data_IF_105406437718
#
_entry.id   IF_105406437718
#
_cell.length_a   1.000
_cell.length_b   1.000
_cell.length_c   1.000
_cell.angle_alpha   90.00
_cell.angle_beta   90.00
_cell.angle_gamma   90.00
#
_symmetry.space_group_name_H-M   'P 1'
#
loop_
_entity.id
_entity.type
_entity.pdbx_description
1 polymer ?
#
# COMPACT_ATOMS: atom_id res chain seq x y z
N UNK A 1 -5.87 -2.98 -20.56
CA UNK A 1 -5.09 -3.30 -19.39
C UNK A 1 -4.80 -2.25 -18.06
N UNK A 2 -5.04 -3.02 -16.97
CA UNK A 2 -5.62 -2.18 -15.92
C UNK A 2 -4.06 -1.07 -15.64
N UNK A 3 -4.07 0.20 -15.66
CA UNK A 3 -2.76 0.99 -14.71
C UNK A 3 -2.52 0.75 -13.86
N UNK A 4 -0.90 -0.30 -13.73
CA UNK A 4 -0.21 -0.25 -12.12
C UNK A 4 -0.25 0.89 -11.88
N UNK A 5 -0.76 0.43 -10.09
CA UNK A 5 -0.83 1.47 -9.42
C UNK A 5 0.58 1.93 -8.43
N UNK A 6 1.40 1.17 -8.65
CA UNK A 6 3.05 1.94 -9.25
C UNK A 6 4.02 0.88 -10.17
N UNK A 7 4.84 1.76 -10.42
CA UNK A 7 5.55 0.94 -11.14
C UNK A 7 7.48 1.68 -10.58
N UNK A 8 8.63 0.58 -10.92
CA UNK A 8 10.04 0.61 -10.98
C UNK A 8 10.66 1.19 -12.04
N UNK A 9 11.10 1.99 -12.55
CA UNK A 9 12.52 2.58 -13.19
C UNK A 9 14.05 1.66 -12.92
N UNK A 10 14.57 1.05 -13.38
CA UNK A 10 16.14 0.16 -13.19
C UNK A 10 16.89 0.12 -14.01
N UNK A 11 17.83 -0.33 -13.75
CA UNK A 11 18.76 -0.71 -14.62
C UNK A 11 19.99 0.33 -14.46
N UNK A 12 19.94 1.30 -13.89
CA UNK A 12 21.00 2.37 -13.85
C UNK A 12 21.78 2.11 -12.50
N UNK A 13 22.89 1.57 -12.46
CA UNK A 13 24.21 1.53 -11.01
C UNK A 13 24.13 3.40 -10.94
N UNK A 14 24.37 3.78 -9.48
CA UNK A 14 24.86 5.04 -9.23
C UNK A 14 25.69 6.03 -9.43
N UNK A 15 26.54 5.34 -10.18
CA UNK A 15 27.85 5.55 -11.11
C UNK A 15 27.86 6.05 -11.92
N UNK A 16 26.09 5.99 -12.76
CA UNK A 16 25.87 6.38 -14.01
C UNK A 16 25.39 7.24 -13.86
N UNK A 17 25.71 8.24 -14.80
CA UNK A 17 25.01 9.97 -15.03
C UNK A 17 23.60 9.25 -15.02
N UNK A 18 22.48 10.34 -14.44
CA UNK A 18 20.83 10.22 -14.37
C UNK A 18 20.57 8.78 -13.98
N UNK A 19 21.33 8.18 -12.68
CA UNK A 19 20.73 7.13 -12.23
C UNK A 19 20.04 7.61 -11.33
N UNK A 20 19.88 8.83 -10.61
CA UNK A 20 18.96 9.39 -9.80
C UNK A 20 17.41 9.06 -10.42
N UNK A 21 16.88 9.11 -12.01
CA UNK A 21 15.59 9.00 -12.23
C UNK A 21 15.07 7.23 -11.79
N UNK A 22 16.11 6.27 -11.20
CA UNK A 22 15.27 4.69 -11.16
C UNK A 22 15.10 4.92 -9.70
N UNK A 23 14.11 4.10 -9.51
CA UNK A 23 13.38 4.25 -8.38
C UNK A 23 11.72 3.62 -8.10
N UNK A 24 11.37 3.70 -6.92
CA UNK A 24 9.69 3.22 -7.12
C UNK A 24 8.91 4.52 -7.54
N UNK A 25 7.99 4.43 -8.32
CA UNK A 25 6.96 5.59 -8.97
C UNK A 25 5.79 5.09 -8.43
N UNK A 26 4.75 5.93 -8.27
CA UNK A 26 3.42 5.82 -7.64
C UNK A 26 2.79 6.75 -8.62
N UNK A 27 1.50 5.79 -8.81
CA UNK A 27 0.02 6.60 -9.78
C UNK A 27 -0.75 8.00 -9.10
N UNK A 28 -0.19 8.95 -9.63
CA UNK A 28 -0.81 10.48 -9.21
C UNK A 28 -1.60 11.26 -9.50
N UNK A 29 -1.95 10.87 -10.55
CA UNK A 29 -3.06 11.48 -11.71
C UNK A 29 -3.01 10.94 -13.13
N UNK A 30 -3.04 12.16 -14.15
CA UNK A 30 -3.57 11.63 -15.21
C UNK A 30 -2.99 13.03 -16.35
N UNK A 31 -2.02 12.77 -17.39
CA UNK A 31 -1.83 13.72 -17.85
C UNK A 31 -1.82 13.36 -19.62
N UNK A 32 -2.58 14.01 -20.69
CA UNK A 32 -3.16 13.58 -21.75
C UNK A 32 -3.93 12.44 -21.90
N UNK A 33 -4.28 11.81 -21.28
CA UNK A 33 -5.27 10.86 -20.90
C UNK A 33 -4.37 9.54 -20.47
N UNK A 34 -3.15 9.66 -19.73
CA UNK A 34 -2.51 8.33 -19.65
C UNK A 34 -2.22 8.67 -18.25
N UNK A 35 -2.23 7.42 -17.79
CA UNK A 35 -1.06 7.63 -15.90
C UNK A 35 -0.05 8.29 -16.49
N UNK A 36 -0.15 9.17 -15.13
CA UNK A 36 1.34 9.90 -14.51
C UNK A 36 1.72 9.37 -13.01
N UNK A 37 2.68 9.03 -12.87
CA UNK A 37 3.34 8.64 -11.67
C UNK A 37 4.49 9.67 -11.46
N UNK A 38 4.99 9.60 -9.74
CA UNK A 38 5.63 10.66 -8.91
C UNK A 38 6.76 9.27 -8.42
N UNK A 39 7.97 9.69 -8.94
CA UNK A 39 9.04 8.74 -8.00
C UNK A 39 8.81 9.45 -6.62
N UNK A 40 9.14 8.18 -6.10
CA UNK A 40 9.10 8.44 -4.52
C UNK A 40 10.10 8.97 -3.74
N UNK A 41 10.00 10.07 -2.69
CA UNK A 41 11.15 10.91 -2.30
C UNK A 41 11.62 11.70 -3.40
N UNK A 42 11.51 12.25 -4.50
CA UNK A 42 11.62 13.84 -5.00
C UNK A 42 11.09 14.02 -5.57
N UNK A 43 11.46 14.98 -6.59
CA UNK A 43 9.89 15.54 -7.89
C UNK A 43 10.04 15.11 -9.31
N UNK A 44 10.29 14.18 -8.99
CA UNK A 44 10.74 13.39 -10.58
C UNK A 44 9.39 12.65 -10.64
N UNK A 45 8.85 13.15 -11.64
CA UNK A 45 7.93 12.49 -12.46
C UNK A 45 7.95 11.74 -14.14
N UNK A 46 6.78 10.46 -14.09
CA UNK A 46 7.00 10.04 -15.27
C UNK A 46 5.46 10.23 -15.80
N UNK A 47 5.46 10.68 -17.10
CA UNK A 47 4.39 11.44 -17.95
C UNK A 47 4.37 11.00 -19.30
N UNK A 48 3.03 11.14 -19.99
CA UNK A 48 3.07 11.04 -21.19
C UNK A 48 2.87 12.13 -21.55
N UNK A 49 3.68 12.68 -22.60
CA UNK A 49 3.29 13.82 -23.49
C UNK A 49 3.72 13.62 -24.67
N UNK A 50 3.46 14.38 -25.48
CA UNK A 50 3.76 14.73 -27.12
C UNK A 50 4.08 13.19 -27.84
N UNK A 51 2.88 11.91 -27.79
CA UNK A 51 3.23 10.60 -28.50
C UNK A 51 4.59 10.08 -28.10
N UNK A 52 5.24 10.40 -26.54
CA UNK A 52 6.60 9.71 -25.71
C UNK A 52 5.94 9.46 -24.23
N UNK A 53 6.37 9.07 -23.36
CA UNK A 53 7.00 8.66 -22.28
C UNK A 53 8.17 9.38 -22.05
N UNK A 54 8.04 10.02 -20.80
CA UNK A 54 8.95 11.31 -20.52
C UNK A 54 9.42 11.29 -19.06
N UNK A 55 10.66 11.21 -18.48
CA UNK A 55 10.77 11.14 -17.05
C UNK A 55 11.71 12.32 -16.96
N UNK A 56 10.75 13.22 -15.79
CA UNK A 56 11.57 15.01 -15.34
C UNK A 56 11.28 15.26 -14.47
N UNK A 57 12.88 15.55 -13.93
CA UNK A 57 13.18 15.80 -12.62
C UNK A 57 12.22 16.12 -12.01
N UNK A 58 11.61 17.65 -12.41
CA UNK A 58 10.84 19.12 -12.04
C UNK A 58 9.49 18.86 -12.05
N UNK A 59 9.01 17.51 -12.07
CA UNK A 59 7.28 17.28 -12.39
C UNK A 59 6.58 16.89 -13.26
N UNK A 60 5.66 17.10 -13.63
CA UNK A 60 4.84 17.23 -15.03
C UNK A 60 4.62 19.13 -15.33
N UNK A 61 5.24 19.14 -16.14
CA UNK A 61 5.68 20.55 -16.81
C UNK A 61 5.67 20.57 -18.13
N UNK A 62 5.05 21.76 -18.91
CA UNK A 62 4.61 21.90 -20.25
C UNK A 62 6.53 22.31 -20.72
N UNK A 63 7.37 21.56 -20.40
CA UNK A 63 9.16 22.02 -21.27
C UNK A 63 9.45 20.99 -21.57
N UNK A 64 10.42 20.88 -23.15
CA UNK A 64 11.33 20.17 -23.59
C UNK A 64 12.41 19.24 -22.82
N UNK A 65 12.58 19.75 -21.61
CA UNK A 65 13.23 19.01 -20.77
C UNK A 65 12.63 17.73 -20.50
N UNK A 66 13.90 16.49 -20.47
CA UNK A 66 13.47 15.48 -19.78
C UNK A 66 14.94 15.00 -19.44
N UNK A 67 15.18 14.09 -18.70
CA UNK A 67 16.01 13.06 -17.87
C UNK A 67 15.85 12.10 -18.91
N UNK A 68 15.03 11.26 -18.89
CA UNK A 68 14.69 10.25 -20.08
C UNK A 68 13.25 10.02 -21.04
N UNK A 69 13.26 9.24 -21.87
CA UNK A 69 11.89 9.59 -22.55
C UNK A 69 12.25 8.16 -23.44
N UNK A 70 10.75 7.50 -23.89
CA UNK A 70 10.44 6.28 -24.44
C UNK A 70 9.66 6.58 -25.51
N UNK A 71 9.71 6.13 -26.47
CA UNK A 71 8.80 6.73 -27.93
C UNK A 71 7.81 5.39 -27.62
N UNK A 72 6.35 5.60 -27.69
CA UNK A 72 5.42 4.61 -27.19
C UNK A 72 4.38 5.32 -28.53
N UNK A 73 3.84 4.18 -29.16
CA UNK A 73 2.89 4.26 -30.65
C UNK A 73 1.73 3.39 -30.15
N UNK A 74 1.65 2.71 -29.12
CA UNK A 74 0.00 2.45 -28.81
C UNK A 74 -0.16 1.32 -27.18
N UNK A 75 0.51 1.77 -26.16
CA UNK A 75 0.47 1.28 -24.95
C UNK A 75 -0.07 2.28 -23.34
N UNK A 76 -0.92 2.03 -22.71
CA UNK A 76 -1.38 2.91 -21.79
C UNK A 76 -0.46 2.99 -20.91
N UNK A 77 0.44 2.27 -20.53
CA UNK A 77 1.70 2.01 -19.52
C UNK A 77 3.11 2.13 -20.16
N UNK A 78 4.53 2.32 -19.56
CA UNK A 78 5.53 2.75 -20.21
C UNK A 78 6.27 1.11 -20.50
N UNK A 79 5.79 0.41 -19.74
CA UNK A 79 6.33 -1.17 -19.73
C UNK A 79 7.03 -1.85 -21.27
N UNK A 80 7.82 -2.29 -20.43
CA UNK A 80 9.05 -3.49 -21.66
C UNK A 80 9.28 -1.82 -23.08
N UNK A 81 9.01 -0.67 -22.76
CA UNK A 81 9.31 0.08 -24.13
C UNK A 81 11.12 0.49 -23.41
N UNK A 82 11.55 0.76 -25.00
CA UNK A 82 13.24 1.24 -25.36
C UNK A 82 13.06 2.44 -24.93
N UNK A 83 13.99 2.96 -23.76
CA UNK A 83 14.48 3.70 -23.31
C UNK A 83 16.11 4.92 -23.60
N UNK A 84 15.83 5.89 -23.82
CA UNK A 84 16.63 6.81 -24.44
C UNK A 84 17.17 7.84 -23.29
N UNK A 85 18.16 8.04 -22.68
CA UNK A 85 18.56 8.81 -21.20
C UNK A 85 19.27 9.99 -22.37
N UNK A 86 19.32 11.23 -21.32
CA UNK A 86 19.77 12.29 -21.80
C UNK A 86 21.70 11.78 -21.09
N UNK A 87 22.44 12.17 -22.01
CA UNK A 87 24.14 12.14 -21.92
C UNK A 87 24.45 13.60 -22.31
N UNK A 88 25.51 14.31 -21.49
CA UNK A 88 26.04 15.22 -20.94
C UNK A 88 27.02 15.34 -22.58
N UNK A 89 27.67 14.66 -22.10
CA UNK A 89 28.43 14.18 -22.79
C UNK A 89 28.65 14.26 -24.66
N UNK A 90 27.19 13.62 -24.73
CA UNK A 90 26.62 13.37 -26.29
C UNK A 90 25.70 14.31 -27.07
N UNK A 91 25.34 15.11 -25.92
CA UNK A 91 24.23 16.48 -25.95
C UNK A 91 23.67 16.08 -26.57
N UNK A 92 22.95 14.68 -26.15
CA UNK A 92 21.74 13.85 -27.23
C UNK A 92 21.57 12.86 -26.14
N UNK A 93 20.02 12.07 -26.62
CA UNK A 93 19.67 11.06 -25.90
C UNK A 93 20.39 10.25 -26.44
N UNK A 94 20.57 9.27 -25.73
CA UNK A 94 21.28 7.91 -26.07
C UNK A 94 20.72 6.90 -25.56
N UNK A 95 20.04 5.88 -26.50
CA UNK A 95 19.02 4.49 -26.26
C UNK A 95 19.81 3.48 -25.05
N UNK A 96 19.60 3.15 -24.22
CA UNK A 96 19.69 2.21 -22.86
C UNK A 96 19.30 1.39 -22.76
N UNK A 97 19.94 0.44 -22.79
CA UNK A 97 19.22 -1.02 -22.89
C UNK A 97 19.07 -1.76 -21.88
N UNK A 98 20.03 -0.89 -20.75
CA UNK A 98 19.52 -1.46 -18.96
C UNK A 98 18.42 -0.94 -18.77
N UNK A 99 17.92 0.43 -18.72
CA UNK A 99 16.82 0.86 -18.33
C UNK A 99 15.86 0.66 -18.56
N UNK A 100 15.01 0.26 -17.90
CA UNK A 100 13.46 -0.72 -17.57
C UNK A 100 12.55 -0.08 -16.68
N UNK A 101 11.07 0.07 -17.15
CA UNK A 101 10.31 0.07 -16.58
C UNK A 101 9.14 -1.23 -16.19
N UNK A 102 9.17 -1.71 -14.95
CA UNK A 102 8.49 -2.48 -14.50
C UNK A 102 7.50 -2.62 -13.78
N UNK A 103 6.55 -3.22 -13.76
CA UNK A 103 4.87 -3.84 -12.66
C UNK A 103 5.75 -4.98 -11.60
N UNK A 104 5.75 -3.85 -10.62
CA UNK A 104 6.65 -4.96 -9.96
C UNK A 104 6.32 -4.16 -8.32
N UNK A 105 4.92 -4.68 -8.00
CA UNK A 105 4.49 -3.93 -6.92
C UNK A 105 4.88 -5.24 -5.49
N UNK A 106 5.04 -4.52 -4.59
CA UNK A 106 4.56 -5.69 -3.22
C UNK A 106 3.81 -6.95 -3.44
N UNK A 107 3.73 -8.16 -2.88
CA UNK A 107 3.11 -9.12 -3.29
C UNK A 107 3.31 -9.81 -1.30
N UNK A 108 2.16 -10.30 -0.99
CA UNK A 108 1.71 -11.22 0.04
C UNK A 108 1.55 -12.31 -0.64
N UNK A 109 1.81 -13.55 -0.02
CA UNK A 109 2.02 -14.81 -0.35
C UNK A 109 1.15 -15.78 0.89
N UNK A 110 -0.16 -16.28 0.37
CA UNK A 110 -0.50 -16.55 1.57
C UNK A 110 -0.47 -18.09 0.95
N UNK A 111 -0.57 -19.17 2.06
CA UNK A 111 -0.28 -20.98 2.33
C UNK A 111 -0.56 -21.49 3.33
N UNK A 112 -1.03 -22.50 3.11
CA UNK A 112 -1.04 -23.43 4.19
C UNK A 112 0.26 -23.72 5.17
N UNK A 113 1.31 -23.87 4.55
CA UNK A 113 3.01 -23.70 5.05
C UNK A 113 3.34 -22.54 5.28
N UNK A 114 3.43 -22.34 6.55
CA UNK A 114 3.49 -20.54 7.56
C UNK A 114 5.13 -20.49 6.91
N UNK A 115 6.10 -21.30 6.64
CA UNK A 115 7.21 -21.10 6.25
C UNK A 115 7.38 -20.51 4.88
N UNK A 116 6.29 -19.91 3.82
CA UNK A 116 6.28 -19.81 2.59
C UNK A 116 5.29 -18.43 2.54
N UNK A 117 4.75 -18.26 3.76
CA UNK A 117 3.36 -17.78 3.61
C UNK A 117 3.98 -15.97 4.36
N UNK A 118 3.43 -14.84 3.58
CA UNK A 118 3.90 -13.23 4.49
C UNK A 118 4.15 -12.55 3.40
N UNK A 119 4.44 -11.68 3.99
CA UNK A 119 5.02 -10.36 2.78
C UNK A 119 6.08 -10.62 1.71
N UNK A 120 6.32 -10.65 0.86
CA UNK A 120 7.63 -9.95 -0.24
C UNK A 120 7.36 -9.03 -0.73
N UNK A 121 8.43 -8.02 -0.60
CA UNK A 121 9.01 -6.72 -0.88
C UNK A 121 9.81 -7.12 -2.04
N UNK A 122 9.46 -6.00 -3.11
CA UNK A 122 10.47 -6.27 -4.58
C UNK A 122 12.03 -6.05 -4.07
N UNK A 123 13.00 -7.34 -4.28
CA UNK A 123 14.52 -7.29 -3.90
C UNK A 123 14.92 -7.19 -5.15
N UNK A 124 15.47 -6.90 -6.34
CA UNK A 124 15.45 -6.67 -7.36
C UNK A 124 15.05 -7.58 -8.70
N UNK A 125 15.86 -7.09 -10.02
CA UNK A 125 15.42 -8.01 -11.26
C UNK A 125 16.56 -9.09 -11.82
N UNK A 126 15.49 -10.19 -12.42
CA UNK A 126 16.59 -11.53 -12.85
C UNK A 126 16.05 -11.72 -14.43
N UNK A 127 16.76 -11.32 -15.23
CA UNK A 127 16.39 -12.52 -16.13
C UNK A 127 14.96 -10.98 -17.15
N UNK A 128 14.62 -9.74 -16.81
CA UNK A 128 14.16 -9.06 -17.36
C UNK A 128 12.89 -9.01 -16.13
N UNK A 129 12.60 -9.91 -15.26
CA UNK A 129 11.52 -9.74 -14.36
C UNK A 129 11.81 -9.69 -13.09
N UNK A 130 11.01 -9.28 -12.17
CA UNK A 130 11.06 -8.76 -10.83
C UNK A 130 11.02 -10.20 -9.80
N UNK A 131 11.76 -10.18 -9.05
CA UNK A 131 12.38 -11.27 -7.98
C UNK A 131 11.84 -10.35 -6.67
N UNK A 132 11.06 -11.42 -5.97
CA UNK A 132 10.81 -11.18 -4.37
C UNK A 132 11.16 -11.19 -3.47
N UNK A 133 11.64 -11.02 -2.27
CA UNK A 133 12.30 -11.51 -1.19
C UNK A 133 11.31 -11.27 0.27
N UNK A 134 10.85 -12.12 1.24
CA UNK A 134 11.31 -12.16 2.72
C UNK A 134 11.65 -12.43 3.83
N UNK A 135 13.16 -12.50 3.06
CA UNK A 135 14.06 -12.76 3.75
C UNK A 135 14.81 -14.41 3.61
N UNK A 136 14.02 -15.59 3.53
CA UNK A 136 14.34 -16.60 3.66
C UNK A 136 13.97 -17.24 2.43
N UNK A 137 12.95 -16.83 2.02
CA UNK A 137 12.19 -17.05 0.58
C UNK A 137 12.23 -16.22 -0.10
N UNK A 138 12.49 -16.18 -1.73
CA UNK A 138 12.10 -16.01 -2.72
C UNK A 138 11.19 -16.08 -3.81
N UNK A 139 10.53 -15.11 -4.34
CA UNK A 139 9.84 -15.35 -5.05
C UNK A 139 10.20 -14.94 -6.64
N UNK A 140 10.59 -16.04 -7.84
CA UNK A 140 11.50 -15.26 -8.77
C UNK A 140 10.98 -16.23 -10.56
N UNK A 141 10.85 -15.09 -11.40
CA UNK A 141 10.50 -16.24 -12.91
C UNK A 141 11.45 -17.08 -12.78
N UNK A 142 11.05 -17.90 -13.72
CA UNK A 142 12.14 -18.97 -14.24
C UNK A 142 11.31 -18.97 -16.07
N UNK A 143 12.56 -18.56 -16.40
CA UNK A 143 12.19 -18.21 -18.23
C UNK A 143 12.11 -19.61 -19.07
N UNK A 144 12.86 -20.35 -18.64
CA UNK A 144 12.93 -21.89 -19.19
C UNK A 144 11.46 -22.43 -19.54
N UNK A 145 10.76 -22.61 -17.84
CA UNK A 145 9.36 -23.05 -17.54
C UNK A 145 8.15 -22.19 -17.83
N UNK A 146 8.79 -20.58 -17.78
CA UNK A 146 7.35 -19.93 -17.94
C UNK A 146 6.65 -19.67 -16.45
N UNK A 147 7.29 -19.89 -15.85
CA UNK A 147 6.95 -20.03 -14.70
C UNK A 147 7.20 -18.93 -13.55
N UNK A 148 6.40 -18.43 -12.24
CA UNK A 148 6.50 -17.94 -10.89
C UNK A 148 7.26 -19.03 -9.95
N UNK A 149 8.33 -18.69 -9.55
CA UNK A 149 8.84 -20.00 -8.36
C UNK A 149 9.20 -19.51 -7.19
N UNK A 150 8.29 -20.22 -5.97
CA UNK A 150 8.77 -19.76 -4.63
C UNK A 150 10.15 -20.65 -3.73
N UNK A 151 11.14 -20.47 -3.79
CA UNK A 151 12.63 -21.09 -3.35
C UNK A 151 13.16 -20.40 -2.14
N UNK A 152 13.76 -21.26 -1.43
CA UNK A 152 15.07 -20.72 -0.51
C UNK A 152 15.95 -20.13 -1.41
N UNK A 153 16.66 -19.08 -0.82
CA UNK A 153 16.98 -18.07 -1.00
C UNK A 153 18.94 -18.33 -2.29
N UNK A 154 19.10 -19.46 -1.53
CA UNK A 154 20.00 -20.43 -1.97
C UNK A 154 19.71 -21.06 -3.42
N UNK A 155 18.56 -21.41 -3.72
CA UNK A 155 18.03 -22.29 -4.60
C UNK A 155 17.99 -21.62 -5.89
N UNK A 156 19.28 -22.32 -6.52
CA UNK A 156 19.57 -22.01 -8.34
C UNK A 156 18.26 -22.70 -9.44
N UNK A 157 17.82 -22.41 -10.36
CA UNK A 157 17.49 -23.37 -11.29
C UNK A 157 16.17 -23.28 -11.27
N UNK A 158 15.45 -24.81 -11.33
CA UNK A 158 13.92 -24.62 -11.10
C UNK A 158 14.08 -26.00 -10.14
N UNK A 159 14.57 -25.94 -8.84
CA UNK A 159 14.54 -26.11 -7.64
C UNK A 159 13.60 -24.89 -6.81
N UNK A 160 12.17 -25.05 -6.61
CA UNK A 160 11.67 -24.53 -5.95
C UNK A 160 10.46 -25.45 -4.67
N UNK A 161 9.78 -24.57 -4.43
CA UNK A 161 8.77 -25.42 -2.87
C UNK A 161 6.91 -25.39 -3.32
N UNK A 162 7.04 -23.89 -3.80
CA UNK A 162 5.80 -23.59 -4.81
C UNK A 162 5.81 -23.01 -6.04
N UNK A 163 4.99 -23.32 -7.60
CA UNK A 163 5.35 -22.46 -8.44
C UNK A 163 4.17 -22.36 -9.31
N UNK A 164 3.75 -21.28 -9.82
CA UNK A 164 2.20 -20.80 -10.78
C UNK A 164 3.09 -20.72 -12.27
N UNK A 165 2.00 -21.14 -13.10
CA UNK A 165 2.74 -21.03 -14.50
C UNK A 165 2.42 -19.60 -14.99
N UNK A 166 3.57 -18.44 -15.47
CA UNK A 166 3.30 -17.38 -15.34
C UNK A 166 2.17 -16.63 -16.28
N UNK A 167 1.69 -17.08 -17.43
CA UNK A 167 0.58 -16.82 -18.24
C UNK A 167 0.83 -15.31 -18.55
N UNK A 168 1.93 -15.12 -19.28
CA UNK A 168 2.61 -13.85 -19.50
C UNK A 168 2.11 -12.58 -18.29
N UNK A 169 2.24 -12.83 -17.51
CA UNK A 169 1.86 -12.04 -16.29
C UNK A 169 3.34 -11.49 -16.20
N UNK A 170 3.53 -10.27 -15.71
CA UNK A 170 4.53 -9.69 -14.82
C UNK A 170 5.05 -9.25 -13.89
N UNK A 171 4.12 -9.92 -12.68
CA UNK A 171 4.67 -9.95 -11.56
C UNK A 171 3.58 -11.23 -10.92
N UNK A 172 4.22 -12.11 -9.86
CA UNK A 172 2.73 -12.88 -9.66
C UNK A 172 1.77 -12.91 -8.66
N UNK A 173 1.88 -11.07 -8.53
CA UNK A 173 0.47 -11.00 -7.66
C UNK A 173 -0.75 -11.02 -7.92
N UNK A 174 -1.28 -11.90 -9.33
CA UNK A 174 -2.77 -11.60 -9.88
C UNK A 174 -3.00 -12.77 -9.55
N UNK A 175 -3.97 -12.31 -8.48
CA UNK A 175 -4.85 -13.30 -8.40
C UNK A 175 -5.73 -14.63 -8.69
N UNK A 176 -5.34 -14.40 -10.15
CA UNK A 176 -5.82 -15.33 -10.80
C UNK A 176 -4.80 -16.74 -11.02
N UNK A 177 -3.44 -16.82 -10.84
CA UNK A 177 -2.61 -17.99 -10.76
C UNK A 177 -2.73 -18.81 -10.22
N UNK A 178 -2.43 -20.20 -10.68
CA UNK A 178 -2.85 -21.19 -10.43
C UNK A 178 -1.29 -21.88 -9.55
N UNK A 179 -1.97 -21.77 -8.01
CA UNK A 179 -0.13 -21.92 -7.28
C UNK A 179 -0.45 -23.90 -7.07
N UNK A 180 0.65 -24.53 -7.41
CA UNK A 180 1.62 -25.61 -7.00
C UNK A 180 2.28 -26.04 -6.36
N UNK A 181 2.38 -26.56 -5.36
CA UNK A 181 2.86 -26.87 -3.90
C UNK A 181 3.47 -28.71 -3.84
N UNK A 182 4.83 -28.38 -3.61
CA UNK A 182 5.39 -29.70 -3.62
C UNK A 182 4.93 -30.96 -2.73
N UNK A 183 4.37 -31.59 -2.56
CA UNK A 183 3.85 -32.62 -1.61
C UNK A 183 5.10 -33.70 -1.57
N UNK A 184 6.29 -33.90 -0.50
CA UNK A 184 7.18 -34.93 -0.66
C UNK A 184 6.51 -35.93 -0.26
N UNK A 185 5.65 -36.24 0.23
CA UNK A 185 5.33 -37.83 1.04
C UNK A 185 4.58 -38.27 -0.38
N UNK A 186 4.43 -37.48 -1.40
CA UNK A 186 3.80 -38.40 -3.03
C UNK A 186 4.26 -37.93 -4.10
N UNK A 187 5.41 -37.07 -4.01
CA UNK A 187 6.50 -36.50 -4.57
C UNK A 187 6.09 -36.18 -6.06
N UNK A 188 5.02 -35.57 -5.43
CA UNK A 188 4.15 -35.29 -6.63
C UNK A 188 3.92 -33.40 -6.23
N UNK A 189 3.61 -32.65 -7.73
CA UNK A 189 3.50 -31.31 -7.48
C UNK A 189 1.84 -31.05 -7.53
N UNK A 190 1.15 -30.94 -7.08
CA UNK A 190 -0.42 -30.78 -6.37
C UNK A 190 -0.84 -29.23 -6.58
N UNK A 191 -1.70 -28.51 -7.00
CA UNK A 191 -2.72 -27.48 -7.12
C UNK A 191 -3.25 -27.50 -5.85
N UNK A 192 -2.76 -25.98 -5.30
CA UNK A 192 -3.21 -25.96 -3.86
C UNK A 192 -4.40 -24.65 -4.02
N UNK A 193 -5.55 -24.79 -3.60
CA UNK A 193 -6.87 -23.87 -4.00
C UNK A 193 -6.67 -22.72 -3.01
N UNK A 194 -5.70 -22.62 -1.56
CA UNK A 194 -5.10 -22.19 -0.42
C UNK A 194 -4.21 -21.81 -0.79
N UNK A 195 -3.63 -21.58 -1.93
CA UNK A 195 -1.99 -21.15 -2.33
C UNK A 195 -2.30 -19.95 -3.10
N UNK A 196 -1.85 -18.27 -3.12
CA UNK A 196 -2.21 -17.55 -3.59
C UNK A 196 -1.07 -16.35 -3.71
N UNK A 197 -0.56 -15.56 -4.59
CA UNK A 197 -0.15 -14.08 -4.34
C UNK A 197 -0.82 -13.19 -4.86
N UNK A 198 -0.99 -12.29 -4.52
CA UNK A 198 -1.59 -11.05 -4.04
C UNK A 198 -0.46 -9.69 -4.34
N UNK A 199 -1.04 -8.61 -5.48
CA UNK A 199 -0.28 -7.72 -4.95
C UNK A 199 -1.34 -6.57 -3.98
N UNK A 200 -1.58 -6.99 -2.70
CA UNK A 200 -2.22 -6.50 -1.93
C UNK A 200 -1.80 -6.38 -0.63
N UNK A 201 -1.93 -5.32 0.66
CA UNK A 201 -1.16 -5.46 1.83
C UNK A 201 -1.55 -6.82 2.77
N UNK A 202 -1.02 -7.37 3.16
CA UNK A 202 -1.39 -8.07 4.02
C UNK A 202 -2.47 -8.04 5.61
N UNK A 203 -2.85 -6.60 6.16
CA UNK A 203 -3.57 -5.71 6.83
C UNK A 203 -4.09 -4.43 6.34
N UNK A 204 -5.70 -4.65 6.33
CA UNK A 204 -6.23 -3.28 5.89
C UNK A 204 -7.04 -3.00 7.20
N UNK A 205 -6.83 -1.89 7.77
CA UNK A 205 -7.26 -1.03 9.24
C UNK A 205 -8.95 -0.41 8.33
N UNK A 206 -10.32 -0.80 8.92
CA UNK A 206 -11.29 0.08 8.73
C UNK A 206 -11.67 1.01 10.09
N UNK A 207 -11.70 2.38 9.92
CA UNK A 207 -11.67 3.28 11.11
C UNK A 207 -12.72 4.12 11.09
N UNK A 208 -12.99 5.05 11.82
CA UNK A 208 -13.46 6.47 11.74
C UNK A 208 -15.11 6.14 12.35
N UNK A 209 -15.72 5.04 12.57
CA UNK A 209 -17.22 5.09 13.32
C UNK A 209 -17.12 4.88 15.09
N UNK A 210 -17.93 6.10 15.05
CA UNK A 210 -18.21 6.00 16.82
C UNK A 210 -18.60 4.74 17.23
N UNK A 211 -18.09 4.70 18.13
CA UNK A 211 -18.08 2.78 19.04
C UNK A 211 -19.80 2.79 19.13
N UNK A 212 -21.09 3.75 19.41
CA UNK A 212 -21.89 3.30 19.53
C UNK A 212 -22.56 3.76 18.55
N UNK A 213 -22.47 4.30 17.62
CA UNK A 213 -22.78 4.44 16.17
C UNK A 213 -23.36 2.76 15.94
N UNK A 214 -24.47 2.70 15.10
CA UNK A 214 -25.30 1.88 13.78
C UNK A 214 -23.28 1.03 13.63
N UNK A 215 -23.64 -0.16 13.77
CA UNK A 215 -22.30 -0.62 13.16
C UNK A 215 -21.24 -0.65 13.41
N UNK A 216 -20.78 0.00 14.26
CA UNK A 216 -19.69 0.31 14.75
C UNK A 216 -18.26 -0.47 14.44
N UNK A 217 -19.17 -2.29 14.89
CA UNK A 217 -18.44 -3.37 15.22
C UNK A 217 -17.07 -3.18 13.60
N UNK A 218 -17.63 -2.46 12.32
CA UNK A 218 -17.13 -3.00 11.77
C UNK A 218 -15.90 -2.29 11.67
N UNK A 219 -15.08 -1.26 12.33
CA UNK A 219 -13.95 -1.13 12.45
C UNK A 219 -13.14 -2.08 13.18
N UNK A 220 -11.81 -2.06 12.75
CA UNK A 220 -10.54 -3.01 13.12
C UNK A 220 -9.74 -3.21 12.01
N UNK A 221 -8.84 -4.26 12.39
CA UNK A 221 -7.67 -4.35 11.13
C UNK A 221 -8.34 -6.06 10.90
N UNK A 222 -8.33 -6.29 10.03
CA UNK A 222 -8.57 -7.47 8.80
C UNK A 222 -7.22 -7.63 8.20
N UNK A 223 -7.31 -9.16 8.15
CA UNK A 223 -6.08 -9.74 7.65
C UNK A 223 -6.60 -10.59 6.28
N UNK A 224 -5.31 -10.54 5.37
CA UNK A 224 -5.48 -11.33 4.40
C UNK A 224 -5.37 -12.58 4.87
N UNK A 225 -6.34 -13.42 4.05
CA UNK A 225 -6.86 -14.75 4.23
C UNK A 225 -6.94 -15.49 3.31
N UNK A 226 -7.31 -14.87 2.09
CA UNK A 226 -7.37 -15.53 1.11
C UNK A 226 -7.83 -14.82 0.14
N UNK A 227 -8.25 -15.27 -1.31
CA UNK A 227 -8.67 -14.78 -2.59
C UNK A 227 -9.94 -15.80 -2.84
N UNK A 228 -11.00 -14.18 -3.40
CA UNK A 228 -12.02 -14.57 -3.67
C UNK A 228 -12.34 -13.89 -5.33
N UNK A 229 -12.98 -14.51 -6.35
CA UNK A 229 -13.07 -13.83 -7.52
C UNK A 229 -11.82 -13.25 -8.18
N UNK A 230 -10.64 -13.95 -7.82
CA UNK A 230 -9.32 -13.10 -7.79
C UNK A 230 -8.91 -11.96 -7.11
N UNK A 231 -9.70 -11.69 -6.10
CA UNK A 231 -9.09 -10.41 -5.20
C UNK A 231 -8.83 -11.03 -3.98
N UNK A 232 -8.21 -9.97 -3.25
CA UNK A 232 -7.88 -10.17 -2.02
C UNK A 232 -9.69 -10.52 -1.03
N UNK A 233 -9.09 -11.14 -0.13
CA UNK A 233 -10.68 -11.85 1.04
C UNK A 233 -9.68 -11.59 2.27
N UNK A 234 -10.39 -10.24 3.20
CA UNK A 234 -9.98 -9.96 4.65
C UNK A 234 -11.20 -10.60 5.88
N UNK A 235 -10.09 -10.61 6.88
CA UNK A 235 -10.95 -11.39 7.78
C UNK A 235 -10.59 -10.83 9.19
N UNK A 236 -12.08 -9.91 10.37
CA UNK A 236 -11.63 -9.67 11.04
C UNK A 236 -10.96 -10.15 12.31
N UNK A 237 -10.19 -10.59 12.98
CA UNK A 237 -9.81 -11.57 13.76
C UNK A 237 -10.84 -11.62 15.32
N UNK A 238 -11.69 -12.22 15.48
CA UNK A 238 -12.18 -12.37 16.41
C UNK A 238 -13.81 -12.36 16.40
N UNK A 239 -13.63 -11.68 15.66
CA UNK A 239 -14.99 -11.29 14.50
C UNK A 239 -15.59 -11.65 13.35
N UNK A 240 -16.99 -12.36 13.64
CA UNK A 240 -17.33 -13.04 12.29
C UNK A 240 -17.34 -12.08 11.03
N UNK A 241 -16.60 -10.86 10.86
CA UNK A 241 -16.80 -10.14 9.77
C UNK A 241 -15.37 -10.27 8.88
N UNK A 242 -16.20 -10.18 7.50
CA UNK A 242 -14.95 -10.33 6.43
C UNK A 242 -15.33 -8.92 5.45
N UNK A 243 -14.05 -8.87 4.79
CA UNK A 243 -14.26 -7.47 3.36
C UNK A 243 -13.73 -8.61 2.49
N UNK A 244 -15.11 -8.70 1.36
CA UNK A 244 -14.89 -9.42 0.22
C UNK A 244 -15.28 -8.32 -1.20
N UNK A 245 -14.55 -8.81 -2.38
CA UNK A 245 -15.39 -8.07 -3.59
C UNK A 245 -16.72 -8.76 -4.22
N UNK A 246 -17.36 -8.64 -4.87
CA UNK A 246 -18.32 -8.17 -5.32
C UNK A 246 -18.49 -8.20 -6.93
N UNK A 247 -17.97 -8.93 -7.54
CA UNK A 247 -18.13 -8.67 -9.20
C UNK A 247 -18.86 -8.08 -9.55
N UNK A 248 -20.57 -8.15 -9.38
CA UNK A 248 -21.92 -8.29 -10.05
C UNK A 248 -21.92 -6.59 -9.97
N UNK A 249 -21.55 -6.12 -8.75
CA UNK A 249 -21.80 -4.27 -8.71
C UNK A 249 -20.18 -3.46 -8.69
N UNK A 250 -19.46 -4.70 -8.86
CA UNK A 250 -17.59 -3.75 -8.24
C UNK A 250 -18.02 -3.39 -7.31
N UNK A 251 -17.84 -3.75 -6.22
CA UNK A 251 -17.89 -2.79 -4.79
C UNK A 251 -17.33 -4.13 -3.93
N UNK A 252 -16.41 -3.14 -3.00
CA UNK A 252 -15.43 -4.30 -1.27
C UNK A 252 -16.85 -4.37 -0.74
N UNK A 253 -17.19 -5.16 0.12
CA UNK A 253 -18.56 -5.48 1.15
C UNK A 253 -17.96 -6.23 2.48
N UNK A 254 -18.70 -5.42 3.62
CA UNK A 254 -18.11 -5.66 4.71
C UNK A 254 -19.47 -6.55 5.06
N UNK A 255 -19.25 -7.86 5.23
CA UNK A 255 -20.25 -8.75 5.96
C UNK A 255 -20.32 -9.61 7.49
N UNK A 256 -20.96 -9.70 8.06
CA UNK A 256 -21.06 -10.29 9.24
C UNK A 256 -22.00 -11.36 9.11
N UNK A 257 -22.64 -11.11 8.87
CA UNK A 257 -23.76 -12.74 9.19
C UNK A 257 -23.48 -14.03 7.54
N UNK A 258 -22.06 -14.00 6.65
CA UNK A 258 -21.38 -14.56 5.92
C UNK A 258 -21.10 -15.73 6.95
N UNK A 259 -20.79 -15.61 8.05
CA UNK A 259 -20.37 -16.65 9.25
C UNK A 259 -21.23 -17.42 10.31
N UNK A 260 -22.49 -17.10 9.85
CA UNK A 260 -24.07 -17.30 10.85
C UNK A 260 -23.85 -18.42 11.33
N UNK A 261 -23.07 -19.65 10.50
CA UNK A 261 -23.56 -20.84 11.00
C UNK A 261 -22.43 -21.80 11.94
N UNK A 262 -22.43 -22.21 12.65
CA UNK A 262 -21.53 -22.61 13.63
C UNK A 262 -20.27 -24.10 12.70
N UNK A 263 -19.26 -23.30 12.56
CA UNK A 263 -17.69 -24.15 12.13
C UNK A 263 -16.71 -23.28 11.16
N UNK A 264 -16.60 -22.27 11.81
CA UNK A 264 -16.05 -20.67 11.54
C UNK A 264 -14.35 -20.90 10.60
N UNK A 265 -13.79 -21.97 10.90
CA UNK A 265 -12.76 -21.79 9.79
C UNK A 265 -12.93 -23.00 9.05
N UNK A 266 -13.69 -24.24 9.21
CA UNK A 266 -14.29 -25.13 8.25
C UNK A 266 -15.02 -24.54 7.04
N UNK A 267 -15.93 -23.71 7.31
CA UNK A 267 -16.50 -23.17 6.30
C UNK A 267 -16.43 -21.56 5.95
N UNK A 268 -15.67 -21.15 6.64
CA UNK A 268 -14.52 -19.85 5.71
C UNK A 268 -14.06 -20.16 4.14
N UNK A 269 -13.56 -21.61 4.72
CA UNK A 269 -12.63 -22.35 3.39
C UNK A 269 -13.69 -22.79 2.40
N UNK A 270 -14.67 -23.54 2.97
CA UNK A 270 -15.79 -24.00 2.07
C UNK A 270 -16.55 -22.91 1.61
N UNK A 271 -16.49 -21.59 2.10
CA UNK A 271 -17.85 -20.73 1.36
C UNK A 271 -16.58 -19.97 0.52
N UNK A 272 -15.86 -19.72 1.19
CA UNK A 272 -15.31 -18.82 0.31
C UNK A 272 -14.71 -19.51 -1.15
N UNK A 273 -14.42 -20.44 -1.19
CA UNK A 273 -14.32 -21.52 -2.36
C UNK A 273 -15.11 -22.75 -2.92
N UNK A 274 -16.82 -22.66 -2.19
CA UNK A 274 -17.98 -23.53 -3.08
C UNK A 274 -18.55 -22.35 -3.76
N UNK A 275 -18.61 -20.98 -3.54
CA UNK A 275 -19.20 -20.11 -4.90
C UNK A 275 -20.59 -20.27 -4.48
N UNK A 276 -21.19 -20.21 -3.37
CA UNK A 276 -22.64 -20.33 -3.35
C UNK A 276 -22.71 -18.91 -3.50
N UNK A 277 -24.21 -18.49 -4.40
CA UNK A 277 -24.68 -16.82 -4.78
C UNK A 277 -24.58 -16.15 -3.41
N UNK A 278 -23.55 -15.04 -3.19
CA UNK A 278 -23.76 -14.45 -1.94
C UNK A 278 -24.46 -13.34 -1.98
N UNK A 279 -25.18 -13.21 -1.50
CA UNK A 279 -26.35 -11.98 -0.87
C UNK A 279 -25.35 -10.56 -1.12
N UNK A 280 -26.27 -9.74 -1.85
CA UNK A 280 -25.51 -8.41 -1.72
C UNK A 280 -25.53 -7.93 -0.61
N UNK A 281 -26.46 -8.03 0.66
CA UNK A 281 -26.73 -7.60 1.96
C UNK A 281 -25.57 -7.74 3.06
N UNK A 282 -24.78 -6.54 3.11
CA UNK A 282 -23.49 -6.22 3.89
C UNK A 282 -24.09 -5.15 5.12
N UNK A 283 -23.08 -4.79 6.15
CA UNK A 283 -22.85 -4.05 6.87
C UNK A 283 -22.19 -2.48 6.43
N UNK A 284 -21.44 -2.61 5.34
CA UNK A 284 -21.10 -1.74 4.44
C UNK A 284 -20.70 -1.79 3.16
N UNK A 285 -20.45 -0.98 2.18
CA UNK A 285 -19.63 -1.06 1.05
C UNK A 285 -18.89 -0.17 0.71
N UNK A 286 -18.12 -0.26 -0.30
CA UNK A 286 -17.14 0.46 -1.03
C UNK A 286 -17.26 0.44 -2.36
N UNK A 287 -17.35 1.13 -3.44
CA UNK A 287 -17.43 1.33 -4.82
C UNK A 287 -15.79 0.61 -5.28
N UNK A 288 -15.11 -0.15 -5.72
CA UNK A 288 -14.31 -0.64 -5.63
C UNK A 288 -13.40 0.24 -7.23
N UNK A 289 -14.28 1.07 -7.68
CA UNK A 289 -13.35 1.61 -9.14
C UNK A 289 -12.08 1.04 -9.43
N UNK A 290 -12.58 -0.27 -9.35
CA UNK A 290 -11.11 -0.90 -10.23
C UNK A 290 -9.88 -1.43 -9.33
N UNK A 291 -10.00 -1.25 -8.19
CA UNK A 291 -9.16 -1.23 -7.19
C UNK A 291 -9.02 -2.76 -6.65
N UNK A 292 -7.30 -3.13 -6.47
CA UNK A 292 -7.05 -3.73 -5.97
C UNK A 292 -7.32 -4.88 -4.85
N UNK A 293 -7.38 -3.65 -3.98
CA UNK A 293 -7.82 -4.37 -2.46
C UNK A 293 -8.72 -3.01 -1.71
N UNK A 294 -9.35 -3.39 -0.80
CA UNK A 294 -10.33 -2.12 0.19
C UNK A 294 -9.61 -1.11 0.85
N UNK A 295 -8.16 -1.45 1.00
CA UNK A 295 -7.71 -0.70 1.94
C UNK A 295 -6.78 0.65 0.97
N UNK A 296 -7.61 1.53 0.34
CA UNK A 296 -7.25 2.83 0.19
C UNK A 296 -8.21 3.93 1.00
N UNK A 297 -7.72 4.63 0.61
CA UNK A 297 -8.73 5.61 1.80
C UNK A 297 -8.98 6.66 1.19
N UNK A 298 -9.08 6.70 -0.52
CA UNK A 298 -10.12 7.72 -1.37
C UNK A 298 -11.14 6.75 -1.62
N UNK A 299 -11.06 5.56 -1.04
CA UNK A 299 -12.42 4.37 -1.15
C UNK A 299 -13.51 5.38 -0.32
N UNK A 300 -14.94 5.45 -0.26
CA UNK A 300 -15.87 5.79 -0.14
C UNK A 300 -16.93 5.02 0.44
N UNK A 301 -17.05 4.75 2.00
CA UNK A 301 -17.66 3.54 2.77
C UNK A 301 -19.16 4.44 3.29
N UNK A 302 -20.42 3.30 2.22
CA UNK A 302 -21.50 3.50 2.72
C UNK A 302 -22.04 2.26 3.74
N UNK A 303 -22.75 2.89 4.77
CA UNK A 303 -22.85 1.90 5.81
C UNK A 303 -23.91 1.62 6.22
N UNK A 304 -24.47 0.63 6.35
CA UNK A 304 -26.69 0.38 6.76
C UNK A 304 -26.70 0.64 7.93
N UNK A 305 -27.83 1.70 7.48
CA UNK A 305 -28.43 2.08 9.16
C UNK A 305 -29.55 1.84 9.07
N UNK A 306 -29.41 1.14 10.28
CA UNK A 306 -31.16 0.15 10.79
C UNK A 306 -32.02 0.91 10.89
N UNK A 307 -31.67 2.29 11.60
CA UNK A 307 -32.87 3.22 11.41
C UNK A 307 -33.18 4.15 9.72
N UNK A 308 -32.35 3.95 9.16
CA UNK A 308 -32.90 4.63 7.93
C UNK A 308 -33.36 3.39 7.05
N UNK A 309 -33.10 1.74 7.17
CA UNK A 309 -33.35 1.05 6.11
C UNK A 309 -32.35 1.04 4.84
N UNK A 310 -31.35 1.50 5.12
CA UNK A 310 -31.09 2.06 3.54
C UNK A 310 -28.68 2.27 4.02
N UNK A 311 -28.44 1.88 2.94
CA UNK A 311 -26.48 2.06 3.20
C UNK A 311 -26.90 4.11 3.03
N UNK A 312 -25.88 4.29 4.06
CA UNK A 312 -25.82 6.01 3.70
C UNK A 312 -23.98 5.81 3.92
N UNK A 313 -23.99 7.28 3.11
CA UNK A 313 -22.19 7.62 3.29
C UNK A 313 -22.26 8.15 4.56
N UNK A 314 -20.77 7.83 4.90
CA UNK A 314 -20.57 8.09 6.24
C UNK A 314 -18.88 8.44 5.71
N UNK A 315 -18.96 9.73 6.00
CA UNK A 315 -17.53 10.77 5.68
C UNK A 315 -16.27 10.26 6.45
N UNK A 316 -16.63 9.70 7.70
CA UNK A 316 -15.73 9.51 9.07
C UNK A 316 -15.28 7.64 8.69
N UNK A 317 -16.14 7.11 7.79
CA UNK A 317 -15.29 5.39 7.47
C UNK A 317 -14.65 5.61 6.61
N UNK A 318 -12.86 5.04 7.04
CA UNK A 318 -12.41 4.60 5.64
C UNK A 318 -11.40 3.49 5.79
N UNK A 319 -11.20 2.87 5.01
CA UNK A 319 -10.50 1.89 4.78
C UNK A 319 -8.98 1.99 4.82
N UNK A 320 -7.87 1.71 5.39
CA UNK A 320 -6.57 2.35 5.08
C UNK A 320 -5.81 0.60 4.99
N UNK A 321 -4.29 0.58 4.60
CA UNK A 321 -2.81 0.03 4.52
C UNK A 321 -1.90 0.67 5.57
N UNK A 322 -2.14 1.91 5.79
CA UNK A 322 -1.55 2.26 6.53
C UNK A 322 -1.20 1.18 7.99
N UNK A 323 0.01 1.48 8.42
CA UNK A 323 0.53 0.37 9.45
C UNK A 323 -0.30 0.76 10.66
N UNK A 324 -0.20 0.13 11.95
CA UNK A 324 -0.88 0.28 12.86
C UNK A 324 -0.03 1.26 14.10
N UNK A 325 1.26 0.87 13.93
CA UNK A 325 2.69 1.26 14.90
C UNK A 325 3.65 2.10 13.73
N UNK A 326 4.09 3.37 14.24
CA UNK A 326 5.25 3.75 13.73
C UNK A 326 6.11 4.19 14.75
N UNK A 327 7.15 3.85 14.37
CA UNK A 327 8.91 4.51 15.42
C UNK A 327 9.16 5.91 14.78
N UNK A 328 9.52 6.78 15.42
CA UNK A 328 10.19 8.23 15.41
C UNK A 328 11.79 7.92 15.53
N UNK A 329 12.83 8.02 14.89
CA UNK A 329 13.94 8.04 15.44
C UNK A 329 14.53 9.06 15.22
N UNK A 330 15.97 9.43 15.85
CA UNK A 330 17.03 10.09 15.12
C UNK A 330 17.43 11.37 16.37
N UNK A 331 16.96 12.16 17.06
CA UNK A 331 16.96 13.50 17.86
C UNK A 331 17.26 11.88 19.43
N UNK A 332 18.52 12.53 20.41
CA UNK A 332 18.33 12.11 21.19
C UNK A 332 17.33 13.20 22.52
N UNK A 333 17.38 12.46 23.49
CA UNK A 333 15.95 12.76 24.40
C UNK A 333 16.65 14.52 25.02
N UNK A 334 18.11 14.54 24.98
CA UNK A 334 18.33 15.95 25.64
C UNK A 334 19.14 16.82 24.49
N UNK A 335 18.02 16.54 23.23
CA UNK A 335 18.47 17.76 22.08
C UNK A 335 17.07 18.20 21.72
N UNK A 336 17.17 19.56 21.54
CA UNK A 336 15.25 20.01 21.54
C UNK A 336 15.33 19.03 20.35
N UNK A 337 13.67 19.19 20.71
CA UNK A 337 12.33 18.54 19.95
C UNK A 337 13.08 17.18 20.00
N UNK A 338 13.66 16.49 20.96
CA UNK A 338 13.89 15.02 21.12
C UNK A 338 12.55 14.12 21.62
N UNK A 339 11.93 15.02 21.96
CA UNK A 339 10.87 14.26 22.83
C UNK A 339 9.94 14.10 21.29
N UNK A 340 10.07 14.26 20.05
CA UNK A 340 9.18 14.02 18.96
C UNK A 340 9.90 12.51 18.77
N UNK A 341 10.46 12.07 19.31
CA UNK A 341 11.51 11.00 18.63
C UNK A 341 10.42 9.34 19.91
N UNK A 342 9.91 8.46 19.30
CA UNK A 342 9.13 7.36 20.03
C UNK A 342 8.24 6.56 19.18
N UNK A 343 7.18 5.78 19.64
CA UNK A 343 6.11 5.32 19.25
C UNK A 343 4.56 5.82 18.98
N UNK A 344 4.23 5.98 18.01
CA UNK A 344 2.81 6.77 17.48
C UNK A 344 1.96 5.64 16.96
N UNK A 345 0.78 5.47 17.54
CA UNK A 345 -0.06 4.29 17.64
C UNK A 345 -1.14 5.00 16.41
N UNK A 346 -1.39 4.41 15.26
CA UNK A 346 -2.73 4.76 14.46
C UNK A 346 -4.07 4.59 15.54
N UNK A 347 -4.85 6.21 15.64
CA UNK A 347 -5.69 5.97 16.27
C UNK A 347 -7.05 6.26 15.26
N UNK A 348 -7.12 7.29 14.67
CA UNK A 348 -7.63 7.44 13.64
C UNK A 348 -7.68 8.33 11.87
N UNK A 349 -8.62 8.52 11.95
CA UNK A 349 -8.35 9.73 10.93
C UNK A 349 -8.56 11.42 11.10
N UNK A 350 -6.87 12.13 10.43
CA UNK A 350 -7.39 13.35 10.31
C UNK A 350 -7.63 13.81 8.82
N UNK A 351 -8.55 14.83 8.79
CA UNK A 351 -8.89 15.32 7.20
C UNK A 351 -9.00 14.04 6.23
N UNK A 352 -9.70 12.81 6.57
CA UNK A 352 -9.52 11.98 5.80
C UNK A 352 -8.35 11.07 5.85
N UNK A 353 -7.37 11.60 6.25
CA UNK A 353 -5.97 10.43 6.16
C UNK A 353 -4.84 9.58 7.57
N UNK A 354 -4.87 8.91 7.47
CA UNK A 354 -4.11 8.17 8.89
C UNK A 354 -3.27 9.35 9.42
N UNK A 355 -4.16 9.31 10.82
CA UNK A 355 -3.39 10.23 12.15
C UNK A 355 -2.84 8.92 13.25
N UNK A 356 -1.70 9.44 13.48
CA UNK A 356 -1.08 9.00 14.52
C UNK A 356 -0.82 9.71 15.91
N UNK A 357 -0.73 8.61 17.03
CA UNK A 357 -0.77 10.01 18.14
C UNK A 357 0.28 8.78 19.02
N UNK A 358 1.13 9.89 19.69
CA UNK A 358 2.40 9.29 20.65
C UNK A 358 1.40 8.80 21.94
N UNK A 359 1.44 7.66 22.88
CA UNK A 359 0.45 7.12 24.24
C UNK A 359 1.49 8.03 25.44
N UNK A 360 0.42 8.59 25.89
CA UNK A 360 -0.04 9.43 27.03
C UNK A 360 0.29 10.78 27.07
N UNK A 361 0.57 11.10 25.92
CA UNK A 361 0.99 13.09 25.03
C UNK A 361 -0.49 13.26 24.42
N UNK A 362 -0.37 14.28 23.93
CA UNK A 362 -0.88 14.96 22.79
C UNK A 362 -0.59 14.88 21.38
N UNK A 363 0.84 14.61 21.75
CA UNK A 363 1.21 14.84 20.17
C UNK A 363 1.06 13.66 19.08
N UNK A 364 1.18 14.17 18.12
CA UNK A 364 0.38 13.56 16.91
C UNK A 364 1.35 13.56 15.67
N UNK A 365 0.96 12.65 14.93
CA UNK A 365 1.17 12.76 13.55
C UNK A 365 0.56 12.54 12.02
N UNK A 366 -0.15 13.63 12.02
CA UNK A 366 -1.05 13.87 10.99
C UNK A 366 -0.70 14.39 9.39
N UNK A 367 -1.68 14.38 8.48
CA UNK A 367 -1.51 15.31 7.40
C UNK A 367 -1.96 16.12 7.04
N UNK A 368 -1.38 17.76 6.62
CA UNK A 368 -1.91 18.93 6.39
C UNK A 368 -0.91 19.19 4.77
N UNK A 369 -2.13 19.40 4.27
CA UNK A 369 -2.55 19.74 2.71
C UNK A 369 -1.36 18.40 1.96
N UNK A 370 -0.40 18.72 1.33
CA UNK A 370 1.32 18.34 0.95
C UNK A 370 1.87 17.70 2.13
N UNK A 371 1.96 17.82 2.99
CA UNK A 371 2.65 17.62 4.24
C UNK A 371 2.74 16.80 5.16
N UNK A 372 2.98 15.71 5.68
CA UNK A 372 3.15 15.22 6.85
C UNK A 372 3.47 15.83 8.33
N UNK A 373 2.77 16.38 9.31
CA UNK A 373 3.34 16.48 10.31
C UNK A 373 3.42 16.44 11.77
N UNK A 374 5.01 16.74 12.53
CA UNK A 374 4.47 15.96 13.90
C UNK A 374 4.06 17.36 14.63
N UNK A 375 2.92 17.45 15.41
CA UNK A 375 2.38 18.49 16.48
C UNK A 375 1.96 18.10 17.73
N UNK A 376 2.81 18.92 18.17
CA UNK A 376 2.71 18.55 20.04
C UNK A 376 0.92 18.90 20.46
N UNK A 377 0.36 19.24 20.20
CA UNK A 377 -1.12 19.75 20.58
C UNK A 377 -1.77 18.86 19.73
N UNK A 378 -1.78 17.86 18.94
CA UNK A 378 -2.31 16.53 18.60
C UNK A 378 -3.31 16.91 17.29
N UNK A 379 -4.11 16.41 17.29
CA UNK A 379 -5.13 16.51 15.92
C UNK A 379 -6.01 17.27 15.86
N UNK A 380 -5.57 18.74 15.25
CA UNK A 380 -5.70 19.66 15.27
C UNK A 380 -5.87 20.28 13.75
N UNK A 381 -6.56 21.42 13.51
CA UNK A 381 -6.38 22.07 11.86
C UNK A 381 -5.92 23.38 12.06
N UNK A 382 -4.47 23.06 12.65
CA UNK A 382 -3.23 24.31 12.38
C UNK A 382 -2.31 23.98 11.34
N UNK A 383 -1.48 24.86 10.99
CA UNK A 383 -0.15 25.13 9.98
C UNK A 383 0.99 24.62 11.04
N UNK A 384 0.94 25.07 12.42
CA UNK A 384 2.14 25.08 13.55
C UNK A 384 2.03 23.30 13.69
N UNK A 385 3.64 23.55 13.99
CA UNK A 385 4.49 22.11 13.68
C UNK A 385 5.45 21.96 14.05
N UNK A 386 5.71 21.03 15.04
CA UNK A 386 7.41 20.84 15.59
C UNK A 386 8.30 20.54 14.10
N UNK A 387 7.88 19.45 13.31
CA UNK A 387 8.52 18.85 12.26
C UNK A 387 7.72 18.33 11.08
N UNK A 388 7.88 18.46 9.83
CA UNK A 388 6.94 18.32 8.76
C UNK A 388 8.30 17.68 7.85
N UNK A 389 7.29 16.73 7.10
CA UNK A 389 8.21 16.13 5.82
C UNK A 389 7.10 16.34 4.52
N UNK A 390 7.28 16.25 3.20
CA UNK A 390 6.34 16.30 2.21
C UNK A 390 6.00 15.07 2.29
N UNK A 391 4.48 15.23 1.92
CA UNK A 391 3.81 13.61 1.77
C UNK A 391 3.71 13.64 0.51
N UNK A 392 4.70 12.19 0.02
CA UNK A 392 4.30 11.68 -1.19
C UNK A 392 2.75 11.54 -1.75
N UNK A 393 2.60 11.84 -2.93
CA UNK A 393 1.30 11.07 -3.54
C UNK A 393 1.17 10.07 -3.60
N UNK A 394 0.17 9.38 -3.46
CA UNK A 394 -0.35 7.81 -3.41
C UNK A 394 0.70 6.64 -2.25
N UNK A 395 1.05 7.30 -1.15
CA UNK A 395 0.94 7.18 0.29
C UNK A 395 0.12 7.17 1.39
N UNK A 396 -0.56 6.62 2.19
CA UNK A 396 -1.00 7.06 3.24
C UNK A 396 -0.81 6.91 4.94
N UNK A 397 0.80 6.67 4.60
CA UNK A 397 1.63 7.37 6.01
C UNK A 397 2.98 8.23 5.58
N UNK A 398 3.86 7.76 6.64
CA UNK A 398 5.31 8.58 6.21
C UNK A 398 6.41 7.81 6.57
N UNK A 399 5.95 6.74 6.83
CA UNK A 399 6.56 5.62 6.77
C UNK A 399 7.23 5.27 5.48
N UNK A 400 6.36 5.53 4.68
CA UNK A 400 6.77 4.72 3.34
C UNK A 400 7.93 5.09 2.71
N UNK A 401 8.98 5.28 2.98
CA UNK A 401 10.02 5.68 2.44
C UNK A 401 10.17 6.94 1.41
N UNK A 402 8.95 7.67 1.15
CA UNK A 402 8.73 9.05 0.44
C UNK A 402 8.85 10.05 1.73
N UNK A 403 8.41 10.14 2.60
CA UNK A 403 9.03 11.12 3.88
C UNK A 403 10.27 11.50 4.28
N UNK A 404 11.28 11.06 3.55
CA UNK A 404 12.72 10.84 4.22
C UNK A 404 13.29 11.93 4.46
N UNK A 405 12.93 13.38 4.17
CA UNK A 405 13.61 14.69 4.63
C UNK A 405 12.97 15.25 5.25
N UNK A 406 13.02 15.02 6.83
CA UNK A 406 12.81 16.27 7.49
C UNK A 406 12.76 17.19 8.36
N UNK A 407 11.96 18.25 8.09
CA UNK A 407 12.29 19.35 8.60
C UNK A 407 12.03 19.63 10.45
N UNK A 408 12.25 20.24 11.27
CA UNK A 408 12.68 20.08 12.45
C UNK A 408 12.37 21.45 13.24
N UNK A 409 12.04 22.19 13.72
CA UNK A 409 11.63 23.65 14.19
C UNK A 409 12.89 23.95 15.14
N UNK A 410 13.81 24.92 14.84
CA UNK A 410 15.31 25.51 15.68
C UNK A 410 14.93 26.68 16.25
N UNK A 411 14.90 26.80 17.31
CA UNK A 411 14.52 27.42 18.28
C UNK A 411 15.41 29.18 17.92
N UNK A 412 16.91 28.41 18.08
CA UNK A 412 18.05 29.04 17.67
C UNK A 412 17.39 30.19 15.96
N UNK A 413 17.52 29.17 15.38
CA UNK A 413 17.17 30.07 13.82
C UNK A 413 15.60 30.35 13.84
N UNK A 414 14.77 30.17 14.61
CA UNK A 414 13.34 30.65 14.22
C UNK A 414 12.62 29.65 13.17
N UNK A 415 13.12 28.85 12.50
CA UNK A 415 12.91 28.56 11.37
C UNK A 415 12.94 26.58 11.24
N UNK A 416 12.12 25.97 10.07
CA UNK A 416 12.53 24.48 10.10
C UNK A 416 13.84 24.37 9.47
N UNK A 417 14.48 23.46 9.97
CA UNK A 417 15.83 23.11 9.17
C UNK A 417 15.74 21.90 8.59
N UNK A 418 16.35 21.37 7.87
CA UNK A 418 16.67 19.62 7.59
C UNK A 418 17.44 19.25 8.39
N UNK A 419 16.47 18.09 9.11
CA UNK A 419 17.07 17.02 9.74
C UNK A 419 17.15 15.43 9.06
N UNK A 420 18.32 15.01 8.91
CA UNK A 420 18.97 13.97 8.08
C UNK A 420 18.67 12.69 9.15
N UNK A 421 18.73 12.81 10.57
CA UNK A 421 18.78 12.03 11.69
C UNK A 421 17.05 11.41 11.77
N UNK A 422 16.78 12.19 11.63
CA UNK A 422 15.37 11.57 11.83
C UNK A 422 14.67 11.06 10.82
N UNK A 423 13.87 9.75 11.59
CA UNK A 423 13.74 8.25 10.62
C UNK A 423 12.06 8.29 10.79
N UNK A 424 11.39 7.92 10.46
CA UNK A 424 10.23 6.81 10.74
C UNK A 424 10.53 5.55 10.33
N UNK A 425 10.09 4.76 10.80
CA UNK A 425 9.99 3.26 10.66
C UNK A 425 8.66 2.71 11.07
N UNK A 426 8.32 2.25 10.08
CA UNK A 426 7.35 1.02 10.62
C UNK A 426 7.46 -0.12 10.89
N UNK A 427 7.07 -0.28 12.03
CA UNK A 427 6.69 -1.83 12.70
C UNK A 427 6.31 -2.54 11.98
N UNK A 428 6.61 -3.80 11.77
CA UNK A 428 5.32 -4.69 11.37
C UNK A 428 4.80 -5.44 12.33
N UNK A 429 3.58 -5.96 12.00
CA UNK A 429 2.68 -6.74 13.02
C UNK A 429 3.93 -7.68 13.32
N UNK A 430 4.37 -8.50 12.68
CA UNK A 430 4.77 -10.07 12.88
C UNK A 430 5.32 -10.04 14.52
N UNK A 431 5.57 -9.15 15.17
CA UNK A 431 6.43 -9.37 16.48
C UNK A 431 5.82 -9.18 17.77
N UNK A 432 4.29 -8.55 17.85
CA UNK A 432 3.70 -9.18 18.39
C UNK A 432 3.28 -10.20 19.20
N UNK A 433 4.27 -10.64 20.08
CA UNK A 433 4.06 -12.35 21.08
C UNK A 433 2.29 -11.88 21.59
N UNK A 434 1.71 -12.13 21.41
CA UNK A 434 0.66 -13.01 21.38
C UNK A 434 -0.32 -12.58 23.00
N UNK A 435 -0.45 -10.88 23.02
CA UNK A 435 -1.05 -10.35 23.47
C UNK A 435 -2.01 -9.25 23.04
N UNK A 436 -3.44 -10.08 23.01
CA UNK A 436 -4.40 -9.59 22.90
C UNK A 436 -4.16 -8.13 23.00
N UNK A 437 -4.69 -6.79 22.36
CA UNK A 437 -3.95 -5.40 23.02
C UNK A 437 -5.69 -5.37 23.70
N UNK A 438 -5.34 -5.78 25.27
CA UNK A 438 -6.02 -5.23 26.15
C UNK A 438 -6.19 -4.03 25.98
N UNK A 439 -7.56 -3.36 25.02
CA UNK A 439 -8.33 -2.41 24.89
C UNK A 439 -8.85 -2.12 26.35
N UNK A 440 -8.14 -1.54 27.16
CA UNK A 440 -8.56 -0.53 28.74
C UNK A 440 -8.45 0.79 27.22
N UNK A 441 -9.71 1.16 26.75
CA UNK A 441 -10.28 2.30 26.44
C UNK A 441 -9.84 3.17 27.10
N UNK A 442 -8.57 3.95 26.99
CA UNK A 442 -8.57 5.36 27.76
C UNK A 442 -9.53 5.90 26.76
N UNK A 443 -10.49 6.98 27.16
CA UNK A 443 -11.35 7.22 26.28
C UNK A 443 -11.13 8.72 26.21
N UNK A 444 -10.45 8.38 24.95
CA UNK A 444 -9.97 9.50 23.97
C UNK A 444 -11.12 9.73 23.66
N UNK A 445 -11.64 10.96 24.09
CA UNK A 445 -13.28 11.60 23.57
C UNK A 445 -12.58 12.55 22.34
N UNK A 446 -12.63 11.55 21.07
CA UNK A 446 -12.36 12.67 19.65
C UNK A 446 -13.05 13.39 19.88
N UNK A 447 -12.20 15.26 20.22
CA UNK A 447 -12.50 16.43 19.60
C UNK A 447 -13.65 16.05 18.64
N UNK A 448 -15.19 16.42 18.29
CA UNK A 448 -16.13 16.54 17.68
C UNK A 448 -15.87 17.97 17.26
N UNK A 449 -15.06 18.15 16.35
CA UNK A 449 -14.91 19.25 15.28
C UNK A 449 -16.24 19.46 14.67
N UNK A 450 -17.26 20.08 15.79
CA UNK A 450 -18.47 21.27 15.31
C UNK A 450 -18.06 22.62 14.54
N UNK A 451 -18.37 22.33 13.14
CA UNK A 451 -17.80 23.27 12.59
C UNK A 451 -19.81 23.73 12.32
N UNK A 452 -19.07 25.09 13.32
CA UNK A 452 -20.59 25.72 13.81
C UNK A 452 -20.50 27.16 11.92
N UNK A 453 -21.26 26.06 11.25
CA UNK A 453 -21.52 27.25 10.28
C UNK A 453 -22.22 28.58 10.44
N UNK A 454 -21.52 29.60 10.73
CA UNK A 454 -22.94 30.86 11.02
C UNK A 454 -23.14 30.93 10.10
N UNK A 455 -24.70 30.71 10.13
CA UNK A 455 -25.43 31.90 8.62
C UNK A 455 -25.77 33.09 9.25
N UNK A 456 -25.18 33.92 9.25
CA UNK A 456 -25.56 35.52 9.59
C UNK A 456 -26.96 35.70 8.75
N UNK A 457 -28.13 36.30 9.67
CA UNK A 457 -29.20 36.83 8.97
C UNK A 457 -28.91 38.72 8.61
#
# INVERSE_FOLDING_TARGET
MAVPSSLRLLGRPSTLENSDICGLYVHSGWNEGRATYLQVGTNTALYFRNGTWVVDRYGVRDSDLAAAWAKDHRQPTPLGLAWSVWKSGAKDFVADQNLQALDAPDVTFISRRADISGEYTFAGVSEGYPYYSNGDMLIRYHHEGRKWLVAGTEHKGNNCIAYAEAQETMHPGYGFLKWHVWNASTGQWNADANCHCLAAPSVIHVLGRHPQACNARICGAYHLVGVREGRPLYLLPGKKAVIRYAPESDRWLIDFDALAEPGILGRILQWAFNGSEASDACSAYADARGSSHPGHVDLEWHIWENSQNRAVLDPCVRATSAPWKLHVSGRGQTHENGDICGEYLLVGLHKGWPAYQKPGVSMAIRREKSRWVIDREGLRDSLTCVAYASATPGFEHPGDGGSRRWHVYESCSGCHALDLAIQIRVDDPGETSGGEPNAKRQRMECPVTTSHAHFGA
#
